data_IF_852051945702
#
_entry.id   IF_852051945702
#
_cell.length_a   1.000
_cell.length_b   1.000
_cell.length_c   1.000
_cell.angle_alpha   90.00
_cell.angle_beta   90.00
_cell.angle_gamma   90.00
#
_symmetry.space_group_name_H-M   'P 1'
#
loop_
_entity.id
_entity.type
_entity.pdbx_description
1 polymer ?
#
# COMPACT_ATOMS: atom_id res chain seq x y z
N UNK A 1 26.53 2.07 16.44
CA UNK A 1 26.99 1.94 17.66
C UNK A 1 28.02 2.21 17.95
N UNK A 2 29.02 2.09 17.73
CA UNK A 2 30.43 2.65 17.79
C UNK A 2 30.37 4.88 17.75
N UNK A 3 29.87 4.74 16.65
CA UNK A 3 29.48 6.85 16.37
C UNK A 3 29.00 7.14 17.77
N UNK A 4 27.82 6.27 18.17
CA UNK A 4 27.49 6.66 19.22
C UNK A 4 27.88 7.18 20.36
N UNK A 5 28.93 6.08 20.70
CA UNK A 5 30.15 5.82 21.67
C UNK A 5 30.96 6.98 21.56
N UNK A 6 31.64 7.58 20.53
CA UNK A 6 32.35 8.42 19.98
C UNK A 6 31.64 9.16 20.42
N UNK A 7 30.26 9.82 20.25
CA UNK A 7 29.86 11.40 20.58
C UNK A 7 29.70 11.38 22.21
N UNK A 8 29.34 10.71 22.88
CA UNK A 8 29.14 10.27 24.08
C UNK A 8 30.58 10.60 25.14
N UNK A 9 31.59 9.71 24.64
CA UNK A 9 32.78 10.04 25.46
C UNK A 9 32.83 11.59 25.17
N UNK A 10 32.74 12.23 23.93
CA UNK A 10 33.30 13.90 23.62
C UNK A 10 32.37 14.52 24.39
N UNK A 11 30.78 13.97 25.07
CA UNK A 11 29.82 15.12 26.10
C UNK A 11 30.54 14.96 27.07
N UNK A 12 30.94 13.69 27.09
CA UNK A 12 31.54 13.50 28.95
C UNK A 12 32.61 14.08 29.27
N UNK A 13 33.77 14.33 27.99
CA UNK A 13 34.78 15.14 28.49
C UNK A 13 34.90 16.76 28.38
N UNK A 14 33.56 16.43 27.85
CA UNK A 14 33.36 18.02 27.51
C UNK A 14 32.72 18.90 29.27
N UNK A 15 32.19 17.86 29.48
CA UNK A 15 31.21 18.02 30.76
C UNK A 15 32.31 18.23 31.99
N UNK A 16 33.47 16.88 31.96
CA UNK A 16 34.98 16.24 32.99
C UNK A 16 35.28 18.01 32.82
N UNK A 17 35.74 18.60 31.45
CA UNK A 17 36.15 20.07 31.77
C UNK A 17 35.81 21.25 31.91
N UNK A 18 34.75 21.52 32.03
CA UNK A 18 33.52 22.29 32.71
C UNK A 18 33.65 22.34 34.30
N UNK A 19 34.06 21.42 35.37
CA UNK A 19 34.62 21.07 36.62
C UNK A 19 35.66 22.03 36.82
N UNK A 20 34.97 22.62 37.90
CA UNK A 20 36.25 24.20 38.54
C UNK A 20 37.70 22.93 39.12
N UNK A 21 38.92 23.51 38.91
CA UNK A 21 39.83 23.12 38.71
C UNK A 21 40.40 22.95 40.17
N UNK A 22 39.45 22.75 41.57
CA UNK A 22 39.58 22.66 42.90
C UNK A 22 38.97 21.03 43.07
N UNK A 23 38.65 20.71 41.93
CA UNK A 23 37.80 19.60 41.61
C UNK A 23 39.00 18.55 41.68
N UNK A 24 39.08 17.42 43.00
CA UNK A 24 40.03 16.41 42.51
C UNK A 24 39.77 15.51 41.43
N UNK A 25 38.80 15.21 41.37
CA UNK A 25 38.37 13.96 40.34
C UNK A 25 38.16 14.39 38.89
N UNK A 26 38.43 15.98 38.40
CA UNK A 26 38.54 16.66 37.19
C UNK A 26 39.52 16.04 36.16
N UNK A 27 40.80 15.52 36.23
CA UNK A 27 41.61 14.95 35.70
C UNK A 27 41.63 13.63 35.56
N UNK A 28 41.21 12.77 36.65
CA UNK A 28 40.75 11.26 36.64
C UNK A 28 39.51 11.33 35.44
N UNK A 29 38.19 11.64 35.98
CA UNK A 29 37.44 11.68 34.50
C UNK A 29 37.77 11.82 33.06
N UNK A 30 38.60 12.61 32.97
CA UNK A 30 38.86 13.37 31.60
C UNK A 30 39.81 11.78 30.54
N UNK A 31 40.65 12.05 31.92
CA UNK A 31 41.29 10.36 31.20
C UNK A 31 40.89 9.50 31.02
N UNK A 32 39.80 8.67 31.79
CA UNK A 32 38.78 7.58 31.54
C UNK A 32 38.35 8.17 30.24
N UNK A 33 37.45 9.25 30.22
CA UNK A 33 36.34 9.02 28.76
C UNK A 33 37.54 9.42 27.84
N UNK A 34 38.48 9.84 27.44
CA UNK A 34 39.71 9.90 26.76
C UNK A 34 40.30 8.55 26.18
N UNK A 35 40.09 7.80 27.14
CA UNK A 35 40.48 6.30 26.89
C UNK A 35 39.30 5.76 26.14
N UNK A 36 38.11 5.98 26.56
CA UNK A 36 36.68 5.12 25.83
C UNK A 36 37.20 6.01 24.62
N UNK A 37 37.21 6.94 24.12
CA UNK A 37 37.09 7.74 23.22
C UNK A 37 37.65 6.86 22.25
N UNK A 38 39.56 7.05 22.69
CA UNK A 38 40.01 6.10 21.64
C UNK A 38 39.84 4.77 21.22
N UNK A 39 39.18 4.27 22.38
CA UNK A 39 38.56 2.86 22.22
C UNK A 39 37.47 2.47 21.43
N UNK A 40 36.54 3.62 21.32
CA UNK A 40 35.19 3.79 20.59
C UNK A 40 35.88 4.23 19.00
N UNK A 41 36.64 4.95 18.65
CA UNK A 41 37.67 5.41 17.59
C UNK A 41 38.48 4.21 16.70
N UNK A 42 39.08 3.05 17.77
CA UNK A 42 39.45 2.10 17.29
C UNK A 42 38.91 1.24 16.24
N UNK A 43 37.67 1.61 17.13
CA UNK A 43 36.02 0.37 16.68
C UNK A 43 35.93 0.36 15.35
N UNK A 44 35.21 1.72 15.65
CA UNK A 44 34.53 2.91 14.25
C UNK A 44 35.77 2.59 13.13
N UNK A 45 36.86 2.57 13.30
CA UNK A 45 37.71 2.26 11.58
C UNK A 45 37.89 1.02 11.87
N UNK A 46 37.88 0.10 12.72
CA UNK A 46 37.82 -1.36 12.27
C UNK A 46 37.00 -1.52 11.56
N UNK A 47 35.39 -1.41 12.09
CA UNK A 47 34.05 -1.58 11.12
C UNK A 47 34.13 -1.09 9.77
N UNK A 48 34.63 0.49 9.80
CA UNK A 48 34.88 0.78 8.36
C UNK A 48 36.02 0.14 7.37
N UNK A 49 36.52 -0.35 8.44
CA UNK A 49 37.90 -1.54 7.41
C UNK A 49 36.97 -2.53 6.89
N UNK A 50 36.10 -3.18 8.02
CA UNK A 50 35.46 -4.49 7.47
C UNK A 50 33.87 -4.52 6.21
N UNK A 51 33.61 -3.35 6.82
CA UNK A 51 32.73 -2.37 5.64
C UNK A 51 33.24 -2.12 4.11
N UNK A 52 34.79 -1.49 3.97
CA UNK A 52 34.91 -1.36 2.87
C UNK A 52 35.06 -2.83 2.33
N UNK A 53 35.93 -4.22 2.47
CA UNK A 53 36.16 -5.25 2.42
C UNK A 53 35.01 -5.88 2.16
N UNK A 54 33.95 -5.33 2.62
CA UNK A 54 32.69 -6.10 2.32
C UNK A 54 32.07 -5.86 1.15
N UNK A 55 32.43 -4.24 0.71
CA UNK A 55 32.12 -3.68 -0.59
C UNK A 55 32.85 -4.17 -1.20
N UNK A 56 34.24 -4.78 -1.76
CA UNK A 56 34.85 -5.39 -2.61
C UNK A 56 34.54 -6.92 -3.11
N UNK A 57 33.76 -7.52 -2.26
CA UNK A 57 33.60 -9.07 -2.20
C UNK A 57 31.80 -9.20 -3.30
N UNK A 58 32.49 -9.13 -4.55
CA UNK A 58 31.55 -9.25 -5.54
C UNK A 58 31.04 -10.77 -5.54
N UNK A 59 31.34 -11.66 -4.86
CA UNK A 59 31.23 -13.18 -4.75
C UNK A 59 29.87 -12.97 -3.83
N UNK A 60 28.47 -13.65 -3.88
CA UNK A 60 27.48 -13.25 -3.50
C UNK A 60 26.88 -14.95 -3.19
N UNK A 61 27.29 -15.57 -1.96
CA UNK A 61 27.71 -17.16 -1.73
C UNK A 61 25.56 -17.23 -1.76
N UNK A 62 25.26 -17.32 -2.98
CA UNK A 62 23.67 -17.98 -3.03
C UNK A 62 23.21 -18.67 -1.34
N UNK A 63 22.14 -17.87 -1.39
CA UNK A 63 21.96 -18.80 0.04
C UNK A 63 20.82 -20.14 -0.08
N UNK A 64 20.20 -19.86 -1.23
CA UNK A 64 19.74 -20.94 -1.84
C UNK A 64 20.63 -22.01 -2.69
N UNK A 65 20.74 -23.44 -1.94
CA UNK A 65 21.59 -24.35 -2.90
C UNK A 65 20.76 -24.18 -3.99
N UNK A 66 22.05 -24.20 -5.37
CA UNK A 66 21.93 -24.63 -6.68
C UNK A 66 21.29 -25.59 -7.09
N UNK A 67 19.84 -25.51 -7.35
CA UNK A 67 18.99 -26.55 -7.54
C UNK A 67 19.60 -26.93 -9.10
N UNK A 68 19.77 -28.51 -9.68
CA UNK A 68 20.16 -28.73 -10.23
C UNK A 68 19.43 -28.27 -11.64
N UNK A 69 19.69 -27.83 -12.86
CA UNK A 69 18.85 -26.91 -13.95
C UNK A 69 18.04 -28.55 -14.66
N UNK A 70 18.05 -29.15 -14.31
CA UNK A 70 17.05 -30.59 -14.43
C UNK A 70 16.13 -30.86 -13.47
N UNK A 71 14.48 -30.75 -13.62
CA UNK A 71 13.57 -31.23 -12.73
C UNK A 71 12.76 -32.36 -13.50
N UNK A 72 12.60 -33.19 -12.03
CA UNK A 72 11.82 -34.11 -12.07
C UNK A 72 10.59 -34.37 -13.01
N UNK A 73 10.38 -32.96 -13.62
CA UNK A 73 8.64 -32.91 -13.85
C UNK A 73 7.69 -33.19 -12.83
N UNK A 74 8.06 -33.76 -11.82
CA UNK A 74 6.53 -33.90 -10.82
C UNK A 74 5.95 -32.65 -10.54
N UNK A 75 6.79 -31.45 -10.33
CA UNK A 75 5.68 -30.12 -10.42
C UNK A 75 4.57 -30.09 -11.33
N UNK A 76 5.37 -30.15 -12.65
CA UNK A 76 4.69 -30.01 -13.96
C UNK A 76 3.55 -30.96 -14.08
N UNK A 77 3.84 -32.22 -13.72
CA UNK A 77 2.79 -33.39 -14.10
C UNK A 77 1.66 -32.72 -12.83
N UNK A 78 1.93 -32.78 -11.47
CA UNK A 78 0.61 -31.61 -10.55
C UNK A 78 0.28 -30.65 -11.18
N UNK A 79 0.90 -29.74 -11.28
CA UNK A 79 0.51 -28.54 -12.45
C UNK A 79 -0.57 -28.72 -13.24
N UNK A 80 -0.46 -29.93 -14.33
CA UNK A 80 -1.23 -30.07 -15.19
C UNK A 80 -2.54 -30.89 -14.81
N UNK A 81 -2.02 -32.00 -13.86
CA UNK A 81 -3.28 -32.49 -12.96
C UNK A 81 -4.64 -31.39 -12.23
N UNK A 82 -3.25 -30.47 -11.79
CA UNK A 82 -4.72 -29.39 -10.80
C UNK A 82 -5.11 -28.92 -11.88
N UNK A 83 -4.76 -28.32 -13.04
CA UNK A 83 -5.38 -27.62 -14.27
C UNK A 83 -6.32 -27.99 -15.39
N UNK A 84 -6.45 -29.84 -14.99
CA UNK A 84 -6.63 -30.46 -16.20
C UNK A 84 -8.48 -29.75 -16.49
N UNK A 85 -8.93 -29.96 -17.47
CA UNK A 85 -9.93 -29.15 -17.91
C UNK A 85 -11.42 -30.23 -17.25
N UNK A 86 -10.67 -31.36 -17.05
CA UNK A 86 -11.75 -32.48 -16.06
C UNK A 86 -12.21 -32.25 -14.49
N UNK A 87 -11.15 -31.29 -14.56
CA UNK A 87 -10.90 -31.24 -12.79
C UNK A 87 -11.89 -29.47 -13.21
N UNK A 88 -12.93 -29.52 -12.44
CA UNK A 88 -13.74 -27.84 -12.15
C UNK A 88 -13.80 -26.82 -11.34
N UNK A 89 -13.10 -27.54 -10.45
CA UNK A 89 -12.86 -26.99 -8.98
C UNK A 89 -11.70 -25.44 -9.49
N UNK A 90 -10.80 -25.79 -10.08
CA UNK A 90 -9.67 -24.88 -10.37
C UNK A 90 -10.17 -23.77 -10.79
N UNK A 91 -10.93 -23.62 -11.78
CA UNK A 91 -11.47 -22.43 -12.59
C UNK A 91 -12.16 -22.01 -11.60
N UNK A 92 -13.15 -22.74 -10.98
CA UNK A 92 -14.03 -22.29 -9.94
C UNK A 92 -13.52 -21.13 -8.96
N UNK A 93 -12.29 -21.81 -8.97
CA UNK A 93 -11.75 -21.14 -7.71
C UNK A 93 -10.82 -20.06 -7.91
N UNK A 94 -10.65 -19.66 -9.31
CA UNK A 94 -9.36 -18.92 -10.10
C UNK A 94 -10.76 -17.79 -9.96
N UNK A 95 -12.01 -18.11 -10.88
CA UNK A 95 -12.87 -17.06 -11.60
C UNK A 95 -13.33 -16.53 -9.92
N UNK A 96 -13.80 -17.02 -8.87
CA UNK A 96 -13.89 -16.58 -7.42
C UNK A 96 -13.16 -15.44 -6.89
N UNK A 97 -12.15 -15.83 -6.87
CA UNK A 97 -11.28 -14.73 -6.18
C UNK A 97 -10.60 -13.44 -7.62
N UNK A 98 -10.81 -13.98 -8.73
CA UNK A 98 -11.10 -12.77 -9.62
C UNK A 98 -12.09 -12.18 -9.39
N UNK A 99 -13.16 -12.68 -9.02
CA UNK A 99 -14.67 -11.74 -9.61
C UNK A 99 -14.67 -11.27 -7.80
N UNK A 100 -13.97 -11.62 -6.91
CA UNK A 100 -13.75 -10.84 -5.12
C UNK A 100 -13.12 -9.59 -5.42
N UNK A 101 -11.97 -9.39 -6.20
CA UNK A 101 -11.07 -8.47 -6.03
C UNK A 101 -11.66 -6.82 -7.26
N UNK A 102 -12.29 -7.39 -7.77
CA UNK A 102 -13.46 -6.29 -9.31
C UNK A 102 -14.77 -6.14 -7.79
N UNK A 103 -15.08 -7.02 -6.81
CA UNK A 103 -16.74 -6.76 -6.71
C UNK A 103 -16.97 -6.89 -5.37
N UNK A 104 -15.34 -6.89 -4.83
CA UNK A 104 -15.23 -6.80 -2.83
C UNK A 104 -16.07 -7.62 -2.29
N UNK A 105 -17.11 -8.22 -3.51
CA UNK A 105 -17.91 -9.73 -2.47
C UNK A 105 -17.80 -11.16 -3.45
N UNK A 106 -17.57 -12.29 -3.01
CA UNK A 106 -17.49 -13.31 -4.08
C UNK A 106 -18.52 -14.20 -4.01
N UNK A 107 -18.75 -14.86 -5.04
CA UNK A 107 -19.67 -15.66 -5.46
C UNK A 107 -19.77 -16.73 -4.30
N UNK A 108 -18.71 -17.34 -4.03
CA UNK A 108 -18.97 -18.25 -2.47
C UNK A 108 -17.97 -17.78 -1.56
N UNK A 109 -18.82 -17.32 -0.68
CA UNK A 109 -18.11 -16.83 0.88
C UNK A 109 -16.80 -17.68 1.67
N UNK A 110 -17.24 -18.87 1.48
CA UNK A 110 -15.49 -19.79 1.80
C UNK A 110 -14.63 -19.66 0.89
N UNK A 111 -13.91 -18.64 0.60
CA UNK A 111 -12.98 -18.36 -0.48
C UNK A 111 -12.14 -19.34 -0.38
N UNK A 112 -11.48 -19.72 0.66
CA UNK A 112 -10.40 -21.02 1.28
C UNK A 112 -11.22 -22.26 0.92
N UNK A 113 -12.35 -22.79 0.72
CA UNK A 113 -13.04 -24.37 1.42
C UNK A 113 -14.01 -24.11 -0.29
N UNK A 114 -13.62 -25.00 -1.33
CA UNK A 114 -14.84 -25.26 -2.26
C UNK A 114 -15.49 -26.58 -2.56
N UNK A 115 -15.02 -27.24 -1.22
CA UNK A 115 -15.15 -28.78 -1.16
C UNK A 115 -16.60 -28.82 -0.54
N UNK A 116 -17.30 -30.13 -0.20
CA UNK A 116 -18.38 -30.24 0.45
C UNK A 116 -19.15 -29.22 1.53
N UNK A 117 -17.57 -28.94 2.77
CA UNK A 117 -18.04 -28.25 3.58
C UNK A 117 -17.52 -26.44 3.69
N UNK A 118 -17.35 -26.06 2.66
CA UNK A 118 -17.65 -25.18 1.73
C UNK A 118 -19.24 -24.37 1.49
N UNK A 119 -19.67 -22.86 1.48
CA UNK A 119 -21.06 -22.46 1.42
C UNK A 119 -21.34 -22.44 0.31
N UNK A 120 -22.19 -22.68 -0.51
CA UNK A 120 -22.86 -22.59 -1.53
C UNK A 120 -22.70 -21.30 -2.56
N UNK A 121 -22.31 -21.29 -3.95
CA UNK A 121 -22.03 -19.80 -4.24
C UNK A 121 -23.71 -19.15 -4.83
N UNK A 122 -23.69 -17.94 -4.54
CA UNK A 122 -24.87 -16.92 -4.57
C UNK A 122 -25.41 -17.35 -6.08
N UNK A 123 -24.84 -17.24 -6.85
CA UNK A 123 -24.71 -17.69 -8.65
C UNK A 123 -24.05 -18.94 -9.25
N UNK A 124 -24.45 -20.06 -9.03
CA UNK A 124 -24.01 -21.35 -9.86
C UNK A 124 -23.58 -21.09 -10.79
N UNK A 125 -24.81 -20.65 -11.45
CA UNK A 125 -24.84 -20.71 -13.07
C UNK A 125 -23.56 -19.30 -14.04
N UNK A 126 -23.02 -18.72 -12.99
CA UNK A 126 -22.91 -17.72 -13.43
C UNK A 126 -21.65 -17.93 -13.06
N UNK A 127 -20.88 -18.62 -12.49
CA UNK A 127 -19.86 -18.89 -11.47
C UNK A 127 -19.03 -19.77 -12.74
N UNK A 128 -20.27 -21.35 -13.43
CA UNK A 128 -19.95 -21.91 -13.92
C UNK A 128 -19.58 -21.46 -15.31
N UNK A 129 -20.61 -20.66 -16.00
CA UNK A 129 -20.09 -20.14 -17.15
C UNK A 129 -18.86 -19.30 -17.06
N UNK A 130 -18.43 -18.62 -16.68
CA UNK A 130 -17.23 -17.87 -16.21
C UNK A 130 -16.49 -18.90 -15.84
N UNK A 131 -16.16 -19.90 -15.06
CA UNK A 131 -15.15 -20.90 -15.29
C UNK A 131 -15.02 -21.54 -16.45
N UNK A 132 -15.58 -21.94 -17.08
CA UNK A 132 -15.64 -22.51 -18.67
C UNK A 132 -15.11 -21.52 -19.26
N UNK A 133 -15.73 -19.84 -19.95
CA UNK A 133 -14.78 -19.12 -20.49
C UNK A 133 -13.42 -19.03 -20.42
N UNK A 134 -12.85 -18.95 -19.25
CA UNK A 134 -11.43 -19.31 -18.19
C UNK A 134 -10.87 -20.48 -18.86
N UNK A 135 -11.36 -21.48 -19.12
CA UNK A 135 -10.85 -22.79 -19.66
C UNK A 135 -11.17 -22.70 -21.10
N UNK A 136 -11.87 -22.45 -22.03
CA UNK A 136 -12.22 -22.30 -23.40
C UNK A 136 -11.00 -21.25 -24.40
N UNK A 137 -10.47 -20.06 -23.45
CA UNK A 137 -9.79 -18.94 -23.75
C UNK A 137 -8.07 -19.49 -22.99
N UNK A 138 -7.85 -20.48 -22.85
CA UNK A 138 -6.15 -20.73 -22.44
C UNK A 138 -6.09 -20.15 -21.22
N UNK A 139 -6.62 -19.88 -20.04
CA UNK A 139 -6.85 -19.09 -18.70
C UNK A 139 -6.37 -17.86 -19.42
N UNK A 140 -6.41 -17.25 -20.10
CA UNK A 140 -6.46 -15.36 -20.50
C UNK A 140 -7.03 -14.58 -18.83
N UNK A 141 -6.98 -14.46 -18.02
CA UNK A 141 -6.90 -13.75 -17.12
C UNK A 141 -7.58 -12.21 -17.65
N UNK A 142 -6.41 -11.91 -18.76
CA UNK A 142 -6.62 -10.53 -19.06
C UNK A 142 -8.23 -10.29 -19.81
N UNK A 143 -8.56 -11.19 -20.92
CA UNK A 143 -9.85 -11.48 -21.48
C UNK A 143 -10.80 -11.43 -20.18
N UNK A 144 -10.89 -12.26 -19.05
CA UNK A 144 -12.00 -12.91 -17.86
C UNK A 144 -11.97 -11.24 -17.54
N UNK A 145 -10.93 -10.14 -16.88
CA UNK A 145 -11.02 -9.30 -16.39
C UNK A 145 -11.76 -8.20 -17.41
N UNK A 146 -11.28 -7.96 -18.41
CA UNK A 146 -11.90 -6.90 -19.28
C UNK A 146 -13.60 -7.81 -19.70
N UNK A 147 -13.87 -8.89 -19.49
CA UNK A 147 -15.60 -9.38 -19.50
C UNK A 147 -16.28 -8.84 -18.20
N UNK A 148 -15.57 -9.04 -17.49
CA UNK A 148 -16.17 -8.15 -15.84
C UNK A 148 -16.19 -7.20 -15.82
N UNK A 149 -15.30 -6.41 -16.07
CA UNK A 149 -15.20 -4.76 -15.71
C UNK A 149 -16.14 -4.19 -17.16
N UNK A 150 -16.80 -4.41 -18.23
CA UNK A 150 -17.10 -4.17 -19.24
C UNK A 150 -18.56 -5.01 -19.26
N UNK A 151 -18.82 -5.64 -17.93
CA UNK A 151 -20.66 -5.92 -17.75
C UNK A 151 -21.16 -5.02 -17.17
N UNK A 152 -22.84 -5.05 -17.61
CA UNK A 152 -23.70 -4.68 -17.20
C UNK A 152 -23.27 -4.15 -15.47
N UNK A 153 -23.49 -5.55 -14.84
CA UNK A 153 -23.23 -5.66 -13.38
C UNK A 153 -21.79 -4.75 -12.95
N UNK A 154 -20.83 -4.40 -12.95
CA UNK A 154 -19.87 -3.13 -13.25
C UNK A 154 -20.06 -2.26 -13.29
N UNK A 155 -20.77 -1.94 -14.10
CA UNK A 155 -21.22 -0.64 -14.72
C UNK A 155 -22.58 0.34 -13.63
N UNK A 156 -23.23 -0.81 -12.86
CA UNK A 156 -23.90 -0.30 -12.00
C UNK A 156 -23.48 1.07 -11.14
N UNK A 157 -24.39 1.78 -10.86
CA UNK A 157 -24.19 2.77 -9.69
C UNK A 157 -24.12 2.61 -8.67
N UNK A 158 -22.78 3.20 -7.92
CA UNK A 158 -23.47 3.04 -6.36
C UNK A 158 -24.16 3.90 -5.37
N UNK A 159 -24.83 4.43 -6.21
CA UNK A 159 -25.88 5.74 -5.36
C UNK A 159 -27.18 4.78 -5.01
N UNK A 160 -27.70 5.40 -3.99
CA UNK A 160 -28.96 4.65 -3.60
C UNK A 160 -29.78 5.83 -2.88
N UNK A 161 -30.67 6.32 -3.75
CA UNK A 161 -31.63 7.81 -3.42
C UNK A 161 -32.85 7.35 -2.43
N UNK A 162 -32.82 7.42 -1.17
CA UNK A 162 -34.16 6.89 -0.25
C UNK A 162 -35.24 7.28 -0.77
N UNK A 163 -35.27 8.32 -2.46
CA UNK A 163 -36.61 8.87 -3.04
C UNK A 163 -37.17 7.94 -3.36
N UNK A 164 -35.67 6.65 -4.05
CA UNK A 164 -36.44 5.67 -4.94
C UNK A 164 -36.92 4.70 -4.34
N UNK A 165 -38.48 4.08 -5.01
CA UNK A 165 -39.01 3.08 -4.58
C UNK A 165 -38.31 1.47 -4.56
N UNK A 166 -37.59 1.70 -5.86
CA UNK A 166 -37.11 0.18 -5.89
C UNK A 166 -35.83 0.12 -5.31
N UNK A 167 -35.17 0.77 -5.01
CA UNK A 167 -34.35 1.06 -4.38
C UNK A 167 -34.30 0.77 -2.86
N UNK A 168 -35.28 1.26 -2.32
CA UNK A 168 -36.13 1.05 -1.24
C UNK A 168 -36.57 -0.30 -0.90
N UNK A 169 -37.33 -0.80 -1.86
CA UNK A 169 -37.62 -2.56 -1.88
C UNK A 169 -36.71 -3.32 -1.76
N UNK A 170 -35.24 -3.01 -2.23
CA UNK A 170 -34.38 -4.16 -2.91
C UNK A 170 -33.51 -3.90 -1.70
N UNK A 171 -33.07 -2.77 -0.54
CA UNK A 171 -32.62 -2.83 0.24
C UNK A 171 -33.23 -3.22 1.40
N UNK A 172 -34.78 -3.56 1.33
CA UNK A 172 -35.52 -4.16 2.51
C UNK A 172 -35.26 -5.72 2.10
N UNK A 173 -35.66 -6.33 0.71
CA UNK A 173 -35.37 -7.76 0.76
C UNK A 173 -33.75 -8.47 0.44
N UNK A 174 -32.88 -7.95 0.05
CA UNK A 174 -31.49 -7.99 0.48
C UNK A 174 -30.41 -6.76 0.86
N UNK A 175 -30.55 -6.51 2.07
CA UNK A 175 -29.77 -5.66 2.59
C UNK A 175 -28.15 -6.01 2.65
N UNK A 176 -27.69 -7.36 2.29
CA UNK A 176 -26.26 -7.24 1.90
C UNK A 176 -26.06 -7.48 0.65
N UNK A 177 -26.60 -7.15 -0.22
CA UNK A 177 -26.17 -7.00 -1.94
C UNK A 177 -26.01 -8.60 -2.63
N UNK A 178 -26.63 -9.50 -1.81
CA UNK A 178 -26.15 -10.91 -2.89
C UNK A 178 -27.06 -11.18 -3.94
N UNK A 179 -27.55 -10.53 -4.10
CA UNK A 179 -28.22 -10.46 -5.72
C UNK A 179 -27.29 -9.24 -6.83
N UNK A 180 -26.19 -8.46 -6.01
CA UNK A 180 -25.73 -7.51 -6.74
C UNK A 180 -26.27 -6.53 -7.59
N UNK A 181 -27.78 -5.84 -6.87
CA UNK A 181 -28.36 -5.10 -7.92
C UNK A 181 -27.56 -3.96 -7.86
N UNK A 182 -26.92 -3.69 -7.11
CA UNK A 182 -25.79 -2.16 -7.46
C UNK A 182 -24.46 -2.57 -6.74
N UNK A 183 -23.82 -1.66 -7.41
CA UNK A 183 -22.03 -1.62 -7.45
C UNK A 183 -21.69 -1.23 -5.77
N UNK A 184 -21.45 -2.13 -5.78
CA UNK A 184 -20.85 -2.05 -3.96
C UNK A 184 -19.35 -1.49 -3.69
N UNK A 185 -18.81 -0.76 -2.87
CA UNK A 185 -17.74 0.02 -2.68
C UNK A 185 -16.98 -0.60 -1.87
N UNK A 186 -15.66 -0.71 -2.22
CA UNK A 186 -14.68 -0.98 -2.09
C UNK A 186 -13.40 -0.32 -1.55
N UNK A 187 -13.15 -0.80 0.13
CA UNK A 187 -11.68 -0.27 -0.12
C UNK A 187 -10.16 -0.76 -0.51
N UNK A 188 -9.61 0.40 -0.62
CA UNK A 188 -8.33 0.00 -1.09
C UNK A 188 -7.28 -0.78 -0.10
N UNK A 189 -6.70 -1.58 -0.44
CA UNK A 189 -5.69 -2.53 -0.05
C UNK A 189 -4.04 -1.11 0.70
N UNK A 190 -3.71 -1.46 1.42
CA UNK A 190 -2.63 -0.77 1.62
C UNK A 190 -1.66 -0.28 0.78
N UNK A 191 -0.75 -1.13 0.25
CA UNK A 191 -0.26 -1.49 -1.54
C UNK A 191 -0.89 -0.63 -2.12
N UNK A 192 -1.83 -0.94 -2.69
CA UNK A 192 -2.82 0.34 -3.71
C UNK A 192 -2.57 1.67 -3.19
N UNK A 193 -2.84 1.87 -1.91
CA UNK A 193 -3.44 3.44 -1.12
C UNK A 193 -1.75 3.87 -1.39
N UNK A 194 -0.87 3.54 -0.82
CA UNK A 194 0.78 3.82 -0.78
C UNK A 194 1.14 4.51 -2.16
N UNK A 195 0.71 3.00 -3.28
CA UNK A 195 0.73 3.32 -4.88
C UNK A 195 0.49 4.44 -5.40
N UNK A 196 -0.93 4.89 -4.96
CA UNK A 196 -1.77 5.13 -5.88
C UNK A 196 -0.93 6.96 -5.00
N UNK A 197 -0.29 7.08 -4.19
CA UNK A 197 -0.03 8.65 -3.83
C UNK A 197 1.03 8.65 -4.45
N UNK A 198 2.14 7.81 -4.55
CA UNK A 198 3.20 7.59 -5.71
C UNK A 198 3.19 7.93 -6.88
N UNK A 199 2.02 7.39 -7.21
CA UNK A 199 1.64 7.50 -8.96
C UNK A 199 1.07 8.44 -9.44
N UNK A 200 0.23 9.45 -8.38
CA UNK A 200 -0.14 10.87 -8.39
C UNK A 200 1.09 11.79 -8.12
N UNK A 201 1.58 11.87 -7.45
CA UNK A 201 3.02 12.38 -7.58
C UNK A 201 3.96 12.25 -8.47
N UNK A 202 3.74 11.27 -9.49
CA UNK A 202 4.91 10.65 -10.47
C UNK A 202 5.89 10.60 -10.21
N UNK A 203 6.46 9.44 -8.77
CA UNK A 203 7.42 9.18 -8.20
C UNK A 203 7.42 7.95 -8.32
N UNK A 204 6.18 7.16 -8.41
CA UNK A 204 6.67 5.68 -8.59
C UNK A 204 7.02 5.08 -9.38
N UNK A 205 8.10 4.11 -9.11
CA UNK A 205 9.03 3.15 -10.02
C UNK A 205 8.01 2.08 -10.21
N UNK A 206 7.67 1.91 -11.49
CA UNK A 206 7.23 0.81 -12.11
C UNK A 206 7.67 -0.48 -12.58
N UNK A 207 8.91 -0.05 -12.70
CA UNK A 207 9.71 -1.72 -12.90
C UNK A 207 9.75 -3.00 -12.98
N UNK A 208 9.58 -3.73 -13.32
CA UNK A 208 9.17 -5.06 -13.00
C UNK A 208 9.80 -5.89 -12.85
N UNK A 209 10.07 -6.73 -11.98
CA UNK A 209 11.00 -7.90 -11.29
C UNK A 209 11.77 -7.05 -10.30
N UNK A 210 12.69 -7.70 -9.79
CA UNK A 210 14.24 -7.64 -8.81
C UNK A 210 14.00 -7.87 -7.91
N UNK A 211 15.11 -7.50 -6.93
CA UNK A 211 15.03 -7.78 -5.57
C UNK A 211 13.69 -7.62 -4.59
N UNK A 212 13.63 -8.48 -3.55
CA UNK A 212 12.38 -8.20 -2.38
C UNK A 212 13.45 -7.27 -1.82
N UNK A 213 12.75 -5.86 -1.35
CA UNK A 213 12.94 -4.49 -0.64
C UNK A 213 12.88 -5.03 1.05
N UNK A 214 13.76 -4.24 1.77
CA UNK A 214 13.42 -4.11 3.57
C UNK A 214 12.48 -3.18 3.41
N UNK A 215 11.56 -3.44 4.66
CA UNK A 215 10.81 -2.62 4.63
C UNK A 215 11.13 -1.24 5.50
N UNK A 216 12.23 -1.26 6.21
CA UNK A 216 13.04 -0.08 6.37
C UNK A 216 13.34 0.48 4.94
N UNK A 217 13.25 0.75 4.19
CA UNK A 217 13.31 1.27 3.09
C UNK A 217 12.00 1.79 2.74
N UNK A 218 11.27 1.91 2.68
CA UNK A 218 9.27 2.17 2.33
C UNK A 218 9.17 3.39 2.17
N UNK A 219 10.55 4.08 3.23
CA UNK A 219 9.60 5.87 3.47
C UNK A 219 11.10 6.39 2.36
N UNK A 220 11.89 5.80 2.10
CA UNK A 220 12.96 6.66 1.34
C UNK A 220 13.09 6.03 -0.45
N UNK A 221 12.88 4.62 -0.61
CA UNK A 221 12.29 3.74 -2.04
C UNK A 221 10.81 4.16 -2.26
N UNK A 222 10.82 4.79 -3.58
CA UNK A 222 9.75 4.95 -4.78
C UNK A 222 9.21 3.97 -5.43
N UNK A 223 9.97 2.30 -5.19
CA UNK A 223 9.18 1.25 -5.50
C UNK A 223 7.67 1.24 -5.25
N UNK A 224 6.97 0.32 -6.29
CA UNK A 224 6.26 -0.48 -6.13
C UNK A 224 5.67 -1.63 -4.64
N UNK A 225 4.59 -1.34 -4.18
CA UNK A 225 4.56 -2.06 -2.63
C UNK A 225 4.57 -3.68 -2.74
N UNK A 226 4.40 -3.94 -3.85
CA UNK A 226 4.28 -5.10 -4.51
C UNK A 226 6.28 -5.95 -3.92
N UNK A 227 6.78 -5.37 -3.90
CA UNK A 227 8.47 -5.53 -4.00
C UNK A 227 8.96 -5.79 -2.22
N UNK A 228 8.20 -5.40 -1.65
CA UNK A 228 8.47 -5.07 0.04
C UNK A 228 8.25 -6.57 0.62
N UNK A 229 9.28 -6.77 1.29
CA UNK A 229 9.01 -8.34 2.34
C UNK A 229 7.73 -8.38 3.00
N UNK A 230 7.35 -8.99 3.36
CA UNK A 230 5.96 -9.37 4.30
C UNK A 230 6.46 -10.58 5.77
N UNK A 231 7.39 -10.55 5.35
CA UNK A 231 7.77 -11.82 6.48
C UNK A 231 7.83 -10.75 8.10
N UNK A 232 7.40 -11.39 9.45
CA UNK A 232 7.22 -11.02 10.54
C UNK A 232 9.22 -10.90 11.31
N UNK A 233 9.74 -12.14 10.40
CA UNK A 233 11.08 -11.72 11.46
C UNK A 233 12.08 -10.92 10.58
N UNK A 234 11.69 -10.14 9.52
CA UNK A 234 12.15 -9.35 8.89
C UNK A 234 11.81 -7.81 9.37
N UNK A 235 11.17 -7.41 9.90
CA UNK A 235 10.93 -6.22 10.62
C UNK A 235 9.13 -5.86 10.39
N UNK A 236 8.27 -7.10 9.75
CA UNK A 236 6.62 -6.56 9.75
C UNK A 236 7.24 -6.23 8.67
N UNK A 237 5.73 -5.54 8.37
CA UNK A 237 4.86 -5.03 7.45
C UNK A 237 5.71 -2.96 7.15
N UNK A 238 5.14 -2.16 6.24
CA UNK A 238 5.77 -1.10 5.86
C UNK A 238 4.93 -0.30 7.05
N UNK A 239 5.34 0.81 8.08
CA UNK A 239 4.42 1.20 8.95
C UNK A 239 3.44 2.40 8.46
N UNK A 240 3.94 2.24 7.18
CA UNK A 240 2.40 3.00 6.81
C UNK A 240 1.54 1.70 6.05
N UNK A 241 1.27 0.75 5.67
CA UNK A 241 0.93 0.14 5.68
C UNK A 241 0.05 -0.82 7.08
N UNK A 242 0.80 -0.95 8.22
CA UNK A 242 0.29 -1.91 8.72
C UNK A 242 -1.11 -0.76 9.74
N UNK A 243 -1.55 0.43 9.30
CA UNK A 243 -2.60 1.17 9.69
C UNK A 243 -3.86 0.64 8.81
N UNK A 244 -3.50 0.19 7.40
CA UNK A 244 -4.16 0.03 6.76
C UNK A 244 -4.40 -1.61 6.15
N UNK A 245 -4.37 -2.60 6.80
CA UNK A 245 -4.50 -3.66 7.10
C UNK A 245 -3.99 -4.35 5.94
N UNK A 246 -2.66 -4.71 6.12
CA UNK A 246 -1.68 -5.46 5.07
C UNK A 246 -1.59 -6.75 5.23
N UNK A 247 -1.44 -7.49 4.09
CA UNK A 247 -1.63 -9.42 4.18
C UNK A 247 -1.16 -9.65 5.38
N UNK A 248 -1.41 -10.71 5.91
CA UNK A 248 -0.83 -11.55 6.79
C UNK A 248 -0.37 -12.90 6.13
N UNK A 249 0.84 -13.18 6.03
CA UNK A 249 1.34 -14.40 5.37
C UNK A 249 0.73 -15.72 5.76
N UNK A 250 0.20 -16.05 7.21
CA UNK A 250 -0.54 -16.69 7.65
C UNK A 250 -2.16 -16.99 7.37
N UNK A 251 -2.59 -16.28 6.77
CA UNK A 251 -3.87 -15.57 7.10
C UNK A 251 -4.83 -15.16 5.58
N UNK A 252 -4.36 -15.59 4.09
CA UNK A 252 -4.54 -14.82 3.63
C UNK A 252 -5.07 -15.40 2.64
N UNK A 253 -6.77 -15.50 2.88
CA UNK A 253 -7.59 -16.04 1.59
C UNK A 253 -8.94 -15.13 1.68
N UNK A 254 -8.86 -14.00 2.42
CA UNK A 254 -9.64 -12.63 2.32
C UNK A 254 -8.99 -11.64 3.65
N UNK A 255 -8.71 -10.39 3.00
CA UNK A 255 -8.41 -9.54 3.92
C UNK A 255 -9.27 -9.00 4.93
N UNK A 256 -9.52 -9.13 6.07
CA UNK A 256 -10.07 -7.60 7.05
C UNK A 256 -9.86 -6.46 6.17
N UNK A 257 -11.08 -5.42 6.69
CA UNK A 257 -10.94 -3.94 6.15
C UNK A 257 -11.59 -3.33 7.94
N UNK A 258 -10.73 -2.39 8.37
CA UNK A 258 -10.70 -1.80 9.41
C UNK A 258 -10.99 -0.51 9.29
N UNK A 259 -11.98 0.20 9.95
CA UNK A 259 -11.99 1.65 9.47
C UNK A 259 -12.07 2.36 11.36
N UNK A 260 -10.59 3.01 11.21
CA UNK A 260 -10.30 3.51 12.36
C UNK A 260 -9.23 4.88 12.23
N UNK A 261 -9.30 5.86 13.20
CA UNK A 261 -9.04 7.12 13.24
C UNK A 261 -7.65 7.39 12.36
N UNK A 262 -6.80 6.79 13.26
CA UNK A 262 -5.51 6.77 12.88
C UNK A 262 -5.49 6.47 11.07
N UNK A 263 -6.07 6.12 10.46
CA UNK A 263 -5.78 5.75 8.82
C UNK A 263 -6.12 7.18 8.16
N UNK A 264 -7.03 8.02 9.04
CA UNK A 264 -6.92 9.29 7.94
C UNK A 264 -5.90 10.69 8.82
N UNK A 265 -5.86 10.38 9.85
CA UNK A 265 -4.46 10.92 10.92
C UNK A 265 -3.37 10.86 9.70
N UNK A 266 -2.76 9.17 9.44
CA UNK A 266 -1.37 8.95 8.56
C UNK A 266 -1.99 9.95 7.13
N UNK A 267 -3.08 9.36 6.39
CA UNK A 267 -3.07 10.58 5.17
C UNK A 267 -3.09 11.99 5.83
N UNK A 268 -3.04 12.41 6.66
CA UNK A 268 -3.03 13.67 6.63
C UNK A 268 -1.49 14.23 7.10
N UNK A 269 -1.39 13.52 7.77
CA UNK A 269 0.54 13.93 8.47
C UNK A 269 1.75 13.28 8.03
N UNK A 270 1.95 12.43 7.50
CA UNK A 270 2.29 11.58 7.32
C UNK A 270 3.73 12.05 5.99
N UNK A 271 4.92 12.35 6.36
CA UNK A 271 6.22 12.53 5.23
C UNK A 271 6.13 12.27 3.32
N UNK A 272 4.77 11.14 3.62
CA UNK A 272 4.76 10.29 2.18
C UNK A 272 3.96 11.12 1.65
N UNK A 273 2.85 11.69 2.82
CA UNK A 273 2.04 12.29 2.18
C UNK A 273 2.14 13.66 2.03
N UNK A 274 3.15 14.66 2.89
CA UNK A 274 3.29 15.71 2.58
C UNK A 274 4.46 16.33 1.25
N UNK A 275 5.50 14.88 0.86
CA UNK A 275 5.92 15.10 -0.17
C UNK A 275 5.59 15.13 -1.43
N UNK A 276 4.32 14.27 -1.27
CA UNK A 276 3.61 13.30 -2.80
C UNK A 276 2.68 14.77 -2.71
N UNK A 277 2.18 15.54 -1.60
CA UNK A 277 1.21 17.02 -1.82
C UNK A 277 1.96 17.85 -2.84
N UNK A 278 2.68 18.09 -2.85
CA UNK A 278 3.78 19.16 -3.21
C UNK A 278 3.77 18.86 -4.85
N UNK A 279 4.33 18.12 -4.80
CA UNK A 279 4.63 17.15 -6.07
C UNK A 279 3.20 17.33 -7.06
N UNK A 280 2.36 16.63 -6.55
CA UNK A 280 0.69 15.95 -6.99
C UNK A 280 0.18 17.78 -7.37
N UNK A 281 0.63 18.29 -6.45
CA UNK A 281 -0.04 19.52 -6.85
C UNK A 281 0.64 20.79 -8.38
N UNK A 282 2.03 20.14 -8.78
CA UNK A 282 2.76 20.61 -9.50
C UNK A 282 2.07 20.05 -10.68
N UNK A 283 1.70 18.68 -10.93
CA UNK A 283 1.54 18.15 -12.19
C UNK A 283 -0.23 18.81 -12.40
N UNK A 284 -1.03 19.72 -11.77
CA UNK A 284 -2.37 19.50 -11.62
C UNK A 284 -2.26 21.22 -12.43
N UNK A 285 -2.81 21.20 -13.97
CA UNK A 285 -2.87 22.59 -14.47
C UNK A 285 -4.23 23.33 -13.98
N UNK A 286 -4.30 24.89 -13.92
CA UNK A 286 -5.19 25.49 -13.52
C UNK A 286 -4.77 26.81 -13.15
N UNK A 287 -5.17 27.48 -13.89
CA UNK A 287 -4.96 29.04 -14.33
C UNK A 287 -5.94 29.79 -12.87
N UNK A 288 -7.42 29.85 -12.57
CA UNK A 288 -8.02 29.85 -11.69
C UNK A 288 -8.12 29.07 -10.55
N UNK A 289 -8.57 29.65 -9.61
CA UNK A 289 -8.81 28.34 -8.40
C UNK A 289 -9.82 27.64 -8.84
N UNK A 290 -10.71 27.82 -9.24
CA UNK A 290 -11.46 26.95 -9.50
C UNK A 290 -11.32 25.91 -10.96
N UNK A 291 -11.23 25.91 -11.73
CA UNK A 291 -10.03 25.29 -12.72
C UNK A 291 -9.33 24.56 -12.06
N UNK A 292 -8.08 24.72 -10.86
CA UNK A 292 -7.56 24.28 -10.46
C UNK A 292 -7.96 22.76 -9.51
N UNK A 293 -9.60 23.46 -9.01
CA UNK A 293 -9.93 22.33 -7.96
C UNK A 293 -10.86 21.58 -8.98
N UNK A 294 -11.42 21.89 -9.96
CA UNK A 294 -11.88 20.54 -11.15
C UNK A 294 -11.35 19.82 -11.19
N UNK A 295 -9.71 20.25 -12.09
CA UNK A 295 -8.52 19.33 -12.42
C UNK A 295 -8.01 18.27 -11.51
N UNK A 296 -7.87 18.76 -10.10
CA UNK A 296 -7.45 18.06 -9.15
C UNK A 296 -8.23 16.71 -8.34
N UNK A 297 -9.49 17.35 -8.65
CA UNK A 297 -10.80 16.26 -8.18
C UNK A 297 -10.41 15.24 -9.32
N UNK A 298 -10.75 15.54 -10.52
CA UNK A 298 -10.52 14.50 -11.75
C UNK A 298 -8.85 13.57 -11.52
N UNK A 299 -7.70 14.38 -11.36
CA UNK A 299 -6.55 13.68 -11.04
C UNK A 299 -6.41 12.96 -9.83
N UNK A 300 -7.05 13.49 -8.58
CA UNK A 300 -7.03 12.67 -7.47
C UNK A 300 -7.86 11.81 -7.21
N UNK A 301 -9.33 11.77 -7.96
CA UNK A 301 -10.53 11.28 -7.41
C UNK A 301 -10.63 10.52 -8.48
N UNK A 302 -10.46 10.46 -9.38
CA UNK A 302 -10.33 10.33 -10.87
C UNK A 302 -12.19 9.97 -11.38
N UNK A 303 -12.50 11.44 -10.66
CA UNK A 303 -13.91 12.07 -11.26
C UNK A 303 -14.73 13.51 -11.09
N UNK A 304 -15.52 14.22 -11.67
CA UNK A 304 -15.60 15.72 -11.66
C UNK A 304 -16.12 15.47 -10.11
N UNK A 305 -15.96 17.07 -9.63
CA UNK A 305 -16.60 17.85 -8.74
C UNK A 305 -18.17 17.99 -9.07
N UNK A 306 -18.57 18.21 -7.84
CA UNK A 306 -20.21 18.60 -7.64
C UNK A 306 -19.87 19.87 -7.65
N UNK A 307 -21.21 20.83 -7.96
CA UNK A 307 -21.22 22.25 -7.75
C UNK A 307 -20.94 22.68 -6.24
N UNK A 308 -21.63 21.48 -5.24
CA UNK A 308 -21.26 21.67 -3.62
C UNK A 308 -20.02 22.01 -3.27
N UNK A 309 -19.56 20.41 -3.42
CA UNK A 309 -17.73 20.52 -3.58
C UNK A 309 -17.25 21.64 -3.86
N UNK A 310 -17.39 22.08 -5.42
CA UNK A 310 -16.50 22.93 -5.72
C UNK A 310 -17.29 24.30 -4.46
N UNK A 311 -18.34 24.73 -4.16
CA UNK A 311 -18.28 26.30 -3.93
C UNK A 311 -17.68 25.97 -2.43
N UNK A 312 -17.49 24.76 -1.19
CA UNK A 312 -17.25 24.23 -0.50
C UNK A 312 -15.47 24.55 -0.69
N UNK A 313 -15.10 24.21 -1.31
CA UNK A 313 -13.45 23.85 -1.74
C UNK A 313 -12.83 25.38 -2.47
N UNK A 314 -14.29 26.54 -2.86
CA UNK A 314 -13.39 27.78 -3.09
C UNK A 314 -13.98 28.47 -1.91
N UNK A 315 -14.61 27.97 -0.70
CA UNK A 315 -14.70 28.63 0.53
C UNK A 315 -13.07 28.14 1.58
N UNK A 316 -13.19 27.09 1.32
CA UNK A 316 -11.51 26.58 1.88
C UNK A 316 -10.40 27.74 1.24
N UNK A 317 -10.32 27.95 -0.06
CA UNK A 317 -9.52 27.82 -0.73
C UNK A 317 -8.88 29.24 -0.51
N UNK A 318 -10.56 30.31 -0.57
CA UNK A 318 -10.44 31.89 0.32
C UNK A 318 -9.73 32.13 1.60
N UNK A 319 -9.95 31.02 2.42
CA UNK A 319 -9.82 31.10 3.83
C UNK A 319 -8.05 31.02 3.72
N UNK A 320 -7.74 29.90 3.28
CA UNK A 320 -6.45 29.54 3.11
C UNK A 320 -5.33 30.58 2.29
N UNK A 321 -5.93 31.15 1.71
CA UNK A 321 -5.22 32.30 0.95
C UNK A 321 -5.29 33.84 2.04
N UNK A 322 -5.74 33.82 2.97
CA UNK A 322 -5.77 34.46 3.64
C UNK A 322 -4.75 34.29 4.56
N UNK A 323 -4.81 33.55 5.19
CA UNK A 323 -3.96 32.83 6.00
C UNK A 323 -1.87 32.51 5.61
N UNK A 324 -2.17 31.88 4.73
CA UNK A 324 -0.52 31.44 4.15
C UNK A 324 -0.35 32.18 3.22
N UNK A 325 -1.25 33.27 2.61
CA UNK A 325 -0.56 34.42 1.61
C UNK A 325 -0.07 33.95 0.18
N UNK A 326 0.27 32.32 0.21
CA UNK A 326 1.12 31.75 -0.80
C UNK A 326 0.15 30.71 -1.39
N UNK A 327 -0.29 31.29 -2.79
CA UNK A 327 -1.72 30.44 -3.99
C UNK A 327 -0.59 28.64 -4.15
N UNK A 328 0.88 28.69 -3.99
CA UNK A 328 1.31 27.29 -3.73
C UNK A 328 0.86 26.16 -2.63
N UNK A 329 0.84 26.89 -1.59
CA UNK A 329 0.94 26.15 -0.39
C UNK A 329 -0.96 25.90 -0.31
N UNK A 330 -1.65 26.83 -0.67
CA UNK A 330 -2.76 26.67 -0.90
C UNK A 330 -3.35 25.39 -1.35
N UNK A 331 -2.72 25.61 -2.20
CA UNK A 331 -3.04 24.05 -3.36
C UNK A 331 -2.66 22.73 -3.35
N UNK A 332 -1.29 22.75 -2.30
CA UNK A 332 -1.04 21.45 -1.45
C UNK A 332 -1.83 20.89 -0.50
N UNK A 333 -2.43 22.61 0.17
CA UNK A 333 -3.28 21.81 1.23
C UNK A 333 -4.81 21.79 0.84
N UNK A 334 -5.05 21.79 -0.25
CA UNK A 334 -6.26 21.46 -1.49
C UNK A 334 -5.64 19.72 -1.48
N UNK A 335 -4.91 19.53 -2.11
CA UNK A 335 -4.29 18.11 -2.77
C UNK A 335 -4.84 17.47 -1.11
N UNK A 336 -3.87 17.56 0.33
CA UNK A 336 -3.85 16.88 1.39
C UNK A 336 -5.16 16.46 1.42
N UNK A 337 -6.04 17.63 1.54
CA UNK A 337 -8.00 17.00 2.10
C UNK A 337 -8.21 16.13 0.96
N UNK A 338 -7.83 16.23 -0.63
CA UNK A 338 -8.41 15.32 -1.14
C UNK A 338 -7.85 14.07 -1.03
N UNK A 339 -6.34 13.38 -0.20
CA UNK A 339 -5.99 12.26 -0.15
C UNK A 339 -6.55 11.91 1.24
N UNK A 340 -7.41 12.80 2.18
CA UNK A 340 -7.85 12.07 3.33
C UNK A 340 -9.37 12.05 2.89
N UNK A 341 -9.75 12.25 1.83
CA UNK A 341 -11.51 12.26 1.13
C UNK A 341 -11.60 10.80 0.79
N UNK A 342 -12.82 10.23 1.82
CA UNK A 342 -13.35 9.32 1.52
C UNK A 342 -13.27 8.75 0.08
N UNK A 343 -13.39 9.01 -0.62
CA UNK A 343 -13.55 8.16 -2.33
C UNK A 343 -11.76 8.38 -2.59
N UNK A 344 -11.10 8.71 -1.92
CA UNK A 344 -9.40 8.43 -2.47
C UNK A 344 -9.23 6.69 -1.90
N UNK A 345 -9.85 6.44 -0.72
CA UNK A 345 -9.23 4.90 -0.11
C UNK A 345 -10.35 4.15 -0.84
N UNK A 346 -11.58 4.35 -1.83
CA UNK A 346 -12.47 3.68 -2.00
C UNK A 346 -12.65 3.47 -3.29
N UNK A 347 -12.68 2.61 -3.84
CA UNK A 347 -13.12 2.05 -5.20
C UNK A 347 -14.90 1.82 -5.10
N UNK A 348 -14.90 2.66 -6.38
CA UNK A 348 -16.79 2.76 -6.85
C UNK A 348 -16.66 2.00 -8.04
#
# INVERSE_FOLDING_TARGET
MAEWRTMEARYEIGRAKALPDSNKQKGARIKKFEQQLSTARKQEQDVAGRRAKAAESTDYKLLSRVTSNRSTGRRASLARWVTDPRNPLTPRVAVNHIWLRHFHAPLVESVYDFGRNGKRPTHPQLLDWLAVELLEHDWSMKRLHRLMVTSHVYQLSDERPESDEVVRGNIKRDKDNRWIWYRGRGRMEAEVIRDSVLLLAGQLDPTIGGQVLLNTLSATTRRRSLYYEVYPEAGGSMPFAELFDPPDPCDCFRRSSTVVPQQALALSNSDLIHAACGETSRQIVGKTAEEFIRAAFVHVLSRPATAAEVSACRLFWDRQLQELKDDGRVRESLVRVLFNHNDFVTIR
#
